data_IF_620594998449
#
_entry.id   IF_620594998449
#
_cell.length_a   1.000
_cell.length_b   1.000
_cell.length_c   1.000
_cell.angle_alpha   90.00
_cell.angle_beta   90.00
_cell.angle_gamma   90.00
#
_symmetry.space_group_name_H-M   'P 1'
#
loop_
_entity.id
_entity.type
_entity.pdbx_description
1 polymer ?
#
# COMPACT_ATOMS: atom_id res chain seq x y z
N UNK A 1 22.68 -37.79 8.31
CA UNK A 1 21.42 -37.64 7.10
C UNK A 1 22.52 -38.49 5.87
N UNK A 2 21.95 -38.74 5.48
CA UNK A 2 22.39 -39.58 3.74
C UNK A 2 21.14 -38.56 2.75
N UNK A 3 22.52 -37.90 1.96
CA UNK A 3 22.21 -36.63 0.85
C UNK A 3 21.92 -37.29 -0.43
N UNK A 4 21.87 -37.01 -1.47
CA UNK A 4 21.53 -37.36 -2.87
C UNK A 4 21.02 -35.66 -3.95
N UNK A 5 21.91 -35.73 -4.50
CA UNK A 5 21.90 -34.99 -5.55
C UNK A 5 20.90 -35.28 -6.91
N UNK A 6 20.07 -34.22 -7.23
CA UNK A 6 19.22 -34.58 -8.06
C UNK A 6 19.51 -33.49 -9.17
N UNK A 7 19.01 -33.30 -10.81
CA UNK A 7 18.69 -32.58 -11.70
C UNK A 7 17.15 -32.16 -11.58
N UNK A 8 17.01 -31.03 -11.34
CA UNK A 8 15.71 -29.83 -11.14
C UNK A 8 15.57 -29.12 -12.50
N UNK A 9 14.91 -29.45 -13.06
CA UNK A 9 14.40 -28.23 -14.02
C UNK A 9 13.59 -27.16 -13.52
N UNK A 10 13.92 -26.00 -13.83
CA UNK A 10 13.21 -24.18 -14.07
C UNK A 10 11.59 -25.23 -13.89
N UNK A 11 10.94 -25.88 -14.95
CA UNK A 11 9.38 -26.01 -14.85
C UNK A 11 9.03 -27.26 -13.31
N UNK A 12 9.77 -27.80 -13.33
CA UNK A 12 9.66 -28.80 -11.94
C UNK A 12 9.56 -27.60 -10.59
N UNK A 13 10.38 -26.67 -10.75
CA UNK A 13 11.50 -26.31 -9.69
C UNK A 13 9.85 -24.59 -9.13
N UNK A 14 9.11 -24.22 -10.76
CA UNK A 14 8.25 -23.83 -10.67
C UNK A 14 7.03 -24.75 -10.00
N UNK A 15 6.38 -25.95 -10.31
CA UNK A 15 5.59 -26.79 -9.72
C UNK A 15 5.69 -26.77 -8.40
N UNK A 16 7.23 -27.21 -7.81
CA UNK A 16 7.09 -27.07 -6.16
C UNK A 16 7.21 -25.76 -5.54
N UNK A 17 7.46 -25.14 -6.17
CA UNK A 17 7.39 -23.29 -5.51
C UNK A 17 5.88 -23.05 -5.35
N UNK A 18 5.04 -23.34 -6.17
CA UNK A 18 3.66 -23.04 -5.70
C UNK A 18 2.94 -23.99 -5.15
N UNK A 19 3.39 -25.08 -4.71
CA UNK A 19 2.74 -26.07 -3.36
C UNK A 19 3.43 -25.95 -2.37
N UNK A 20 4.08 -25.18 -2.20
CA UNK A 20 4.28 -24.32 -0.84
C UNK A 20 5.36 -25.36 0.29
N UNK A 21 5.42 -24.42 1.13
CA UNK A 21 5.69 -25.22 2.54
C UNK A 21 7.02 -25.93 2.01
N UNK A 22 7.23 -27.54 2.03
CA UNK A 22 8.95 -27.69 2.19
C UNK A 22 9.65 -27.82 0.66
N UNK A 23 8.48 -27.89 -0.54
CA UNK A 23 8.71 -28.26 -1.95
C UNK A 23 8.94 -26.54 -2.14
N UNK A 24 8.38 -25.46 -1.59
CA UNK A 24 9.09 -24.38 -1.92
C UNK A 24 10.50 -23.75 -1.69
N UNK A 25 10.55 -24.85 -0.53
CA UNK A 25 12.34 -24.11 -0.01
C UNK A 25 12.77 -25.19 -0.70
N UNK A 26 12.80 -26.53 -1.25
CA UNK A 26 13.26 -27.07 -2.02
C UNK A 26 13.62 -26.50 -3.83
N UNK A 27 12.82 -26.21 -4.00
CA UNK A 27 12.80 -25.02 -5.54
C UNK A 27 13.32 -23.65 -5.19
N UNK A 28 13.83 -23.42 -3.97
CA UNK A 28 14.50 -22.10 -3.53
C UNK A 28 16.07 -22.31 -3.16
N UNK A 29 16.44 -23.83 -3.32
CA UNK A 29 18.05 -24.24 -3.26
C UNK A 29 18.87 -24.12 -4.20
N UNK A 30 17.53 -24.17 -5.93
CA UNK A 30 18.08 -24.41 -7.07
C UNK A 30 18.18 -23.47 -7.77
N UNK A 31 17.14 -22.81 -7.22
CA UNK A 31 16.84 -21.36 -8.40
C UNK A 31 15.93 -19.69 -7.54
N UNK A 32 16.74 -18.42 -7.75
CA UNK A 32 16.45 -17.37 -7.47
C UNK A 32 14.66 -17.53 -7.37
N UNK A 33 14.27 -16.73 -6.63
CA UNK A 33 13.05 -16.34 -6.76
C UNK A 33 12.56 -15.87 -7.72
N UNK A 34 13.02 -14.52 -8.15
CA UNK A 34 12.45 -14.72 -9.54
C UNK A 34 12.35 -14.93 -10.94
N UNK A 35 12.74 -16.18 -11.02
CA UNK A 35 12.91 -16.97 -11.99
C UNK A 35 11.83 -18.36 -12.16
N UNK A 36 11.74 -18.51 -10.52
CA UNK A 36 10.25 -19.39 -10.17
C UNK A 36 9.30 -18.60 -10.59
N UNK A 37 9.01 -16.67 -9.91
CA UNK A 37 7.96 -16.32 -10.60
C UNK A 37 7.84 -16.10 -11.87
N UNK A 38 8.73 -15.73 -12.67
CA UNK A 38 8.85 -15.31 -14.04
C UNK A 38 8.15 -13.86 -14.16
N UNK A 39 7.20 -13.78 -15.17
CA UNK A 39 6.71 -12.77 -15.70
C UNK A 39 5.36 -12.63 -15.18
N UNK A 40 4.73 -13.39 -14.01
CA UNK A 40 3.36 -13.22 -14.10
C UNK A 40 3.76 -12.47 -12.83
N UNK A 41 2.19 -11.44 -12.54
CA UNK A 41 1.98 -10.65 -11.02
C UNK A 41 2.69 -11.52 -9.47
N UNK A 42 3.15 -10.77 -9.15
CA UNK A 42 3.44 -11.21 -7.49
C UNK A 42 1.67 -10.96 -6.50
N UNK A 43 2.07 -12.61 -5.92
CA UNK A 43 1.11 -12.62 -5.19
C UNK A 43 1.06 -12.51 -3.86
N UNK A 44 2.27 -12.03 -3.23
CA UNK A 44 2.63 -11.39 -2.11
C UNK A 44 3.67 -10.70 -2.04
N UNK A 45 4.17 -9.76 -0.99
CA UNK A 45 4.97 -8.77 -1.01
C UNK A 45 6.22 -9.42 -1.10
N UNK A 46 6.46 -10.43 -0.22
CA UNK A 46 7.96 -10.95 -0.55
C UNK A 46 8.27 -11.16 -2.14
N UNK A 47 7.30 -11.92 -3.14
CA UNK A 47 7.31 -12.19 -4.71
C UNK A 47 7.24 -10.35 -4.91
N UNK A 48 7.07 -9.70 -4.65
CA UNK A 48 6.95 -8.37 -5.51
C UNK A 48 8.52 -8.32 -5.48
N UNK A 49 8.65 -8.43 -4.09
CA UNK A 49 10.41 -7.99 -3.45
C UNK A 49 11.15 -8.71 -4.54
N UNK A 50 10.78 -10.03 -4.66
CA UNK A 50 11.97 -11.20 -5.58
C UNK A 50 12.02 -10.45 -6.83
N UNK A 51 10.69 -9.85 -7.42
CA UNK A 51 10.72 -9.65 -9.02
C UNK A 51 11.47 -8.10 -9.16
N UNK A 52 11.19 -7.21 -8.15
CA UNK A 52 11.67 -5.91 -8.00
C UNK A 52 12.64 -5.06 -7.70
N UNK A 53 13.82 -4.85 -8.38
CA UNK A 53 14.71 -4.03 -7.17
C UNK A 53 14.21 -2.45 -6.97
N UNK A 54 14.98 -1.71 -6.31
CA UNK A 54 14.81 -0.32 -6.06
C UNK A 54 15.11 0.31 -7.20
N UNK A 55 14.45 1.51 -7.43
CA UNK A 55 13.98 2.02 -8.82
C UNK A 55 14.81 3.35 -8.60
N UNK A 56 15.95 4.61 -9.53
CA UNK A 56 15.78 5.86 -8.89
C UNK A 56 14.62 6.51 -9.47
N UNK A 57 14.33 7.75 -8.22
CA UNK A 57 13.62 8.06 -8.24
C UNK A 57 12.44 7.51 -7.54
N UNK A 58 12.27 6.60 -7.01
CA UNK A 58 11.95 6.27 -5.44
C UNK A 58 12.20 6.97 -3.99
N UNK A 59 11.02 6.86 -3.29
CA UNK A 59 11.57 7.94 -2.41
C UNK A 59 11.00 7.15 -1.14
N UNK A 60 11.44 7.31 0.40
CA UNK A 60 10.68 7.06 1.33
C UNK A 60 10.65 7.90 2.36
N UNK A 61 9.57 7.84 3.47
CA UNK A 61 10.25 8.55 4.82
C UNK A 61 10.78 7.89 6.17
N UNK A 62 11.67 8.76 6.27
CA UNK A 62 12.93 8.55 7.38
C UNK A 62 12.07 8.57 8.77
N UNK A 63 12.66 8.74 10.12
CA UNK A 63 11.85 8.57 11.29
C UNK A 63 11.37 10.18 12.08
N UNK A 64 12.07 10.96 10.97
CA UNK A 64 11.94 12.31 11.31
C UNK A 64 10.83 12.90 10.09
N UNK A 65 10.14 11.76 9.28
CA UNK A 65 8.89 12.45 8.20
C UNK A 65 9.62 13.21 7.33
N UNK A 66 11.34 13.11 6.85
CA UNK A 66 11.81 13.67 5.91
C UNK A 66 11.86 12.78 4.92
N UNK A 67 11.76 12.94 3.43
CA UNK A 67 11.86 12.35 2.28
C UNK A 67 12.98 12.44 1.43
N UNK A 68 13.40 11.30 1.65
CA UNK A 68 14.35 10.71 1.25
C UNK A 68 14.28 9.82 0.06
N UNK A 69 15.24 10.22 -1.28
CA UNK A 69 15.14 9.62 -2.05
C UNK A 69 16.08 7.85 -2.03
N UNK A 70 15.83 7.20 -2.50
CA UNK A 70 16.28 5.72 -2.39
C UNK A 70 16.96 5.24 -3.10
N UNK A 71 18.17 5.28 -2.62
CA UNK A 71 19.81 4.44 -2.88
C UNK A 71 19.03 3.37 -3.99
N UNK A 72 19.92 3.56 -5.17
CA UNK A 72 19.57 1.99 -6.06
C UNK A 72 20.81 1.43 -5.53
N UNK A 73 19.49 -0.05 -5.15
CA UNK A 73 20.55 -0.69 -4.48
C UNK A 73 20.38 -2.22 -4.78
N UNK A 74 20.93 -3.31 -5.12
CA UNK A 74 20.98 -4.83 -5.41
C UNK A 74 19.95 -5.06 -6.40
N UNK A 75 20.28 -6.29 -6.95
CA UNK A 75 19.34 -6.88 -8.00
C UNK A 75 17.65 -7.20 -7.67
N UNK A 76 17.26 -6.98 -6.09
CA UNK A 76 15.90 -7.31 -5.66
C UNK A 76 15.65 -6.27 -4.49
N UNK A 77 14.89 -6.06 -3.64
CA UNK A 77 13.99 -5.26 -3.45
C UNK A 77 14.28 -6.04 -1.68
N UNK A 78 14.71 -5.46 -0.77
CA UNK A 78 14.51 -6.04 0.88
C UNK A 78 13.18 -6.52 1.58
N UNK A 79 13.18 -7.98 1.65
CA UNK A 79 11.22 -8.02 1.97
C UNK A 79 11.19 -7.22 3.57
N UNK A 80 12.21 -6.71 4.38
CA UNK A 80 11.87 -6.61 5.71
C UNK A 80 12.19 -4.50 5.49
N UNK A 81 13.38 -4.22 5.11
CA UNK A 81 13.44 -2.75 5.61
C UNK A 81 12.93 -1.95 4.09
N UNK A 82 12.67 -1.92 2.98
CA UNK A 82 11.92 -1.38 1.44
C UNK A 82 10.38 -1.35 1.60
N UNK A 83 9.75 -1.66 2.78
CA UNK A 83 8.42 -1.66 3.31
C UNK A 83 7.61 -0.26 2.67
N UNK A 84 8.52 0.50 2.82
CA UNK A 84 8.20 2.17 3.36
C UNK A 84 8.69 3.04 1.67
N UNK A 85 9.21 2.16 0.92
CA UNK A 85 9.43 2.90 -0.37
C UNK A 85 8.29 2.89 -1.03
N UNK A 86 8.55 4.04 -1.37
CA UNK A 86 6.97 4.97 -2.54
C UNK A 86 7.65 4.95 -4.16
N UNK A 87 6.95 4.89 -4.71
CA UNK A 87 7.16 4.99 -5.62
C UNK A 87 8.25 6.49 -6.47
N UNK A 88 7.47 7.41 -5.85
CA UNK A 88 7.78 9.11 -6.59
C UNK A 88 7.80 9.57 -5.28
N UNK A 89 8.36 10.60 -5.05
CA UNK A 89 8.28 12.21 -4.26
C UNK A 89 6.68 12.18 -4.20
N UNK A 90 5.40 12.59 -5.22
CA UNK A 90 4.29 12.51 -4.61
C UNK A 90 3.55 11.74 -3.80
N UNK A 91 4.02 10.53 -4.51
CA UNK A 91 3.23 9.32 -3.15
C UNK A 91 3.78 9.12 -1.95
N UNK A 92 4.78 9.62 -1.73
CA UNK A 92 5.14 9.81 -0.43
C UNK A 92 4.83 11.39 0.22
N UNK A 93 4.78 12.13 -0.21
CA UNK A 93 3.94 13.07 0.09
C UNK A 93 2.21 13.06 0.36
N UNK A 94 1.40 12.58 -0.48
CA UNK A 94 0.32 11.89 -0.13
C UNK A 94 0.03 10.90 0.98
N UNK A 95 0.87 9.95 0.92
CA UNK A 95 1.23 8.68 2.09
C UNK A 95 1.68 9.63 3.68
N UNK A 96 2.37 10.38 3.85
CA UNK A 96 2.51 11.67 4.77
C UNK A 96 1.59 12.38 4.94
N UNK A 97 0.39 12.72 4.24
CA UNK A 97 -0.85 13.54 4.22
C UNK A 97 -1.30 12.35 4.86
N UNK A 98 -1.78 11.42 4.40
CA UNK A 98 -2.65 10.30 4.96
C UNK A 98 -2.43 10.10 6.40
N UNK A 99 -1.24 9.90 7.06
CA UNK A 99 -0.73 9.66 8.41
C UNK A 99 -1.06 10.95 8.99
N UNK A 100 -1.37 12.14 8.85
CA UNK A 100 -1.75 13.25 9.61
C UNK A 100 -2.95 13.44 9.40
N UNK A 101 -3.83 13.05 8.37
CA UNK A 101 -4.82 12.97 8.14
C UNK A 101 -5.84 11.74 9.47
N UNK A 102 -5.29 10.37 9.21
CA UNK A 102 -5.44 9.80 10.28
C UNK A 102 -5.55 9.69 12.18
N UNK A 103 -4.52 10.87 12.28
CA UNK A 103 -4.69 11.33 13.78
C UNK A 103 -5.74 12.24 14.00
N UNK A 104 -5.48 13.56 13.24
CA UNK A 104 -6.66 14.43 12.82
C UNK A 104 -7.88 13.64 13.16
N UNK A 105 -8.35 12.88 12.22
CA UNK A 105 -9.36 12.07 11.94
C UNK A 105 -10.07 11.34 13.31
N UNK A 106 -8.78 10.83 14.43
CA UNK A 106 -9.31 10.00 15.33
C UNK A 106 -9.62 11.23 16.45
N UNK A 107 -8.67 12.47 16.70
CA UNK A 107 -9.49 13.34 17.56
C UNK A 107 -10.93 13.85 17.01
N UNK A 108 -11.51 14.18 15.84
CA UNK A 108 -12.76 14.65 15.20
C UNK A 108 -13.65 12.97 15.82
N UNK A 109 -13.30 12.21 15.45
CA UNK A 109 -14.18 10.80 16.04
C UNK A 109 -14.26 10.86 17.38
N UNK A 110 -13.33 10.76 18.38
CA UNK A 110 -13.81 11.26 19.94
C UNK A 110 -13.83 10.00 20.40
N UNK A 111 -13.44 8.99 20.05
CA UNK A 111 -13.40 7.66 20.31
C UNK A 111 -14.58 7.18 19.67
N UNK A 112 -15.18 7.10 18.78
CA UNK A 112 -15.65 6.49 18.04
C UNK A 112 -15.77 5.77 16.90
N UNK A 113 -16.05 4.93 16.72
CA UNK A 113 -15.53 3.93 15.76
C UNK A 113 -16.91 3.56 14.84
N UNK A 114 -16.51 3.36 13.65
CA UNK A 114 -17.73 2.51 12.77
C UNK A 114 -17.84 1.00 12.91
N UNK A 115 -19.42 0.84 13.15
CA UNK A 115 -19.36 -0.68 13.21
C UNK A 115 -20.35 -1.64 12.24
N UNK A 116 -20.27 -0.79 11.24
CA UNK A 116 -20.60 -1.22 10.22
C UNK A 116 -22.72 -1.35 10.00
N UNK A 117 -23.26 -1.50 11.40
CA UNK A 117 -24.43 -1.06 11.47
C UNK A 117 -25.38 0.08 11.74
N UNK A 118 -24.63 1.60 11.17
CA UNK A 118 -25.34 2.42 10.74
C UNK A 118 -25.08 3.39 9.57
N UNK A 119 -25.60 4.43 9.42
CA UNK A 119 -25.19 4.76 8.45
C UNK A 119 -23.97 6.04 8.61
N UNK A 120 -22.71 6.00 8.06
CA UNK A 120 -21.68 7.37 8.56
C UNK A 120 -21.54 8.34 7.57
N UNK A 121 -21.06 9.28 8.01
CA UNK A 121 -20.93 10.37 6.87
C UNK A 121 -18.94 10.72 6.50
N UNK A 122 -18.84 9.99 5.35
CA UNK A 122 -17.45 9.60 4.54
C UNK A 122 -17.28 10.85 3.44
N UNK A 123 -16.10 11.38 3.62
CA UNK A 123 -15.45 12.28 2.46
C UNK A 123 -14.75 11.33 1.72
N UNK A 124 -15.51 11.80 0.36
CA UNK A 124 -14.81 11.21 -0.74
C UNK A 124 -14.12 12.18 -1.69
N UNK A 125 -13.13 11.55 -2.42
CA UNK A 125 -12.63 12.60 -3.82
C UNK A 125 -13.65 12.17 -4.76
N UNK A 126 -13.89 12.75 -5.72
CA UNK A 126 -14.69 12.31 -7.24
C UNK A 126 -13.80 13.40 -8.53
N UNK A 127 -14.03 12.52 -9.35
CA UNK A 127 -13.44 12.90 -10.75
C UNK A 127 -15.12 13.41 -11.46
N UNK A 128 -15.15 14.66 -11.82
CA UNK A 128 -16.25 15.41 -12.47
C UNK A 128 -15.90 15.03 -14.21
N UNK A 129 -16.95 14.37 -14.64
CA UNK A 129 -16.41 13.52 -15.99
C UNK A 129 -16.46 14.96 -17.39
N UNK A 130 -16.85 16.11 -16.66
CA UNK A 130 -16.84 16.96 -17.71
C UNK A 130 -15.49 17.90 -18.08
N UNK A 131 -14.76 17.88 -16.47
CA UNK A 131 -13.67 18.84 -16.82
C UNK A 131 -12.52 18.09 -15.94
N UNK A 132 -12.37 16.54 -15.38
CA UNK A 132 -11.62 15.77 -15.02
C UNK A 132 -11.35 16.41 -13.62
N UNK A 133 -11.76 17.39 -13.48
CA UNK A 133 -11.78 18.42 -12.29
C UNK A 133 -12.26 17.46 -10.87
N UNK A 134 -10.81 17.54 -10.00
CA UNK A 134 -10.91 16.76 -8.92
C UNK A 134 -11.95 17.70 -7.72
N UNK A 135 -12.95 17.05 -7.51
CA UNK A 135 -13.66 17.56 -6.12
C UNK A 135 -13.94 16.64 -5.30
N UNK A 136 -14.18 17.15 -3.93
CA UNK A 136 -14.33 16.72 -2.74
C UNK A 136 -15.78 16.76 -1.84
N UNK A 137 -16.30 15.86 -1.44
CA UNK A 137 -17.77 16.06 -0.73
C UNK A 137 -17.87 15.38 0.20
N UNK A 138 -18.79 15.39 1.18
CA UNK A 138 -19.36 14.53 1.95
C UNK A 138 -20.31 13.81 1.66
N UNK A 139 -20.70 12.35 2.30
CA UNK A 139 -21.41 11.44 1.57
C UNK A 139 -22.05 10.90 2.46
N UNK A 140 -23.76 10.78 3.16
CA UNK A 140 -24.04 9.90 3.94
C UNK A 140 -23.90 8.46 3.06
N UNK A 141 -23.30 7.56 3.59
CA UNK A 141 -22.67 6.31 3.71
C UNK A 141 -23.70 5.26 4.21
N UNK A 142 -23.71 3.95 3.63
CA UNK A 142 -24.34 2.78 4.02
C UNK A 142 -23.57 1.96 3.80
N UNK A 143 -23.20 0.82 5.41
CA UNK A 143 -22.91 -0.35 4.93
C UNK A 143 -21.58 -0.56 4.33
N UNK A 144 -20.66 0.82 4.26
CA UNK A 144 -19.14 0.92 3.41
C UNK A 144 -18.44 1.62 4.36
N UNK A 145 -17.33 1.28 4.34
CA UNK A 145 -16.12 1.59 5.24
C UNK A 145 -15.14 2.96 4.10
N UNK A 146 -15.16 3.64 4.92
CA UNK A 146 -14.33 4.93 4.41
C UNK A 146 -13.26 5.76 5.38
N UNK A 147 -12.10 6.02 5.05
CA UNK A 147 -11.33 6.32 5.62
C UNK A 147 -11.37 7.29 6.67
N UNK A 148 -12.32 8.12 6.17
CA UNK A 148 -12.33 9.43 6.56
C UNK A 148 -13.77 9.30 6.99
N UNK A 149 -14.04 8.74 7.71
CA UNK A 149 -15.35 8.41 8.25
C UNK A 149 -16.24 9.40 9.69
N UNK A 150 -17.21 10.06 9.48
CA UNK A 150 -17.67 10.52 10.99
C UNK A 150 -19.15 10.08 11.17
N UNK A 151 -18.92 10.18 12.61
CA UNK A 151 -20.63 10.01 13.38
C UNK A 151 -21.94 10.83 12.59
N UNK A 152 -21.35 11.87 12.63
CA UNK A 152 -22.87 13.30 11.87
C UNK A 152 -22.29 13.74 10.63
N UNK A 153 -22.99 14.65 10.13
CA UNK A 153 -22.59 15.25 8.56
C UNK A 153 -22.13 16.52 9.12
N UNK A 154 -22.34 17.07 10.44
CA UNK A 154 -21.36 18.29 10.98
C UNK A 154 -19.97 18.26 11.48
N UNK A 155 -19.90 17.11 11.66
CA UNK A 155 -17.93 16.64 12.10
C UNK A 155 -17.48 16.69 11.11
N UNK A 156 -18.13 15.70 9.79
CA UNK A 156 -17.63 15.23 8.58
C UNK A 156 -17.08 16.69 7.72
N UNK A 157 -18.14 17.23 7.72
CA UNK A 157 -18.43 19.14 7.20
C UNK A 157 -17.04 19.83 7.61
N UNK A 158 -17.55 20.17 9.02
CA UNK A 158 -16.43 20.67 9.89
C UNK A 158 -14.45 20.00 9.28
N UNK A 159 -14.11 18.62 9.39
CA UNK A 159 -13.03 18.04 9.38
C UNK A 159 -12.76 18.42 7.63
N UNK A 160 -13.80 18.44 6.89
CA UNK A 160 -13.45 18.77 5.50
C UNK A 160 -13.05 20.07 5.29
N UNK A 161 -13.59 20.92 5.69
CA UNK A 161 -13.93 22.96 5.58
C UNK A 161 -12.05 22.93 6.28
N UNK A 162 -11.94 22.03 7.54
CA UNK A 162 -10.74 22.39 8.24
C UNK A 162 -9.25 22.06 7.28
N UNK A 163 -9.66 21.02 6.97
CA UNK A 163 -8.46 19.88 6.03
C UNK A 163 -8.68 19.90 4.75
N UNK A 164 -9.10 20.07 3.93
CA UNK A 164 -9.29 20.48 2.48
C UNK A 164 -8.13 20.09 1.76
N UNK A 165 -6.75 20.91 2.07
CA UNK A 165 -5.59 20.62 1.58
C UNK A 165 -4.83 19.48 1.58
N UNK A 166 -5.01 19.01 3.13
CA UNK A 166 -4.59 18.25 3.34
C UNK A 166 -4.98 17.01 2.71
N UNK A 167 -6.31 16.87 2.35
CA UNK A 167 -7.21 16.02 1.95
C UNK A 167 -6.83 15.71 0.22
N UNK A 168 -6.89 16.79 -0.49
CA UNK A 168 -6.42 17.23 -1.82
C UNK A 168 -5.09 16.55 -2.05
N UNK A 169 -4.05 16.58 -1.02
CA UNK A 169 -2.71 16.08 -1.09
C UNK A 169 -2.55 14.70 -0.63
N UNK A 170 -3.20 13.91 0.02
CA UNK A 170 -3.51 12.51 0.02
C UNK A 170 -4.05 12.11 -1.33
N UNK A 171 -4.84 12.62 -1.90
CA UNK A 171 -5.20 12.36 -3.40
C UNK A 171 -6.36 10.85 -3.42
N UNK A 172 -6.01 10.28 -4.05
CA UNK A 172 -6.83 8.73 -4.22
C UNK A 172 -5.99 7.78 -3.34
N UNK A 173 -5.24 8.55 -2.11
CA UNK A 173 -5.71 7.21 -0.66
C UNK A 173 -7.19 7.43 -0.01
N UNK A 174 -7.86 8.58 -0.17
CA UNK A 174 -8.76 8.77 -0.06
C UNK A 174 -10.16 8.74 -0.63
#
# INVERSE_FOLDING_TARGET
METRQIELSLDTARRLYEQGGEYRNIALTAFKEHELIGDRLPKTWQEFCAQNEVKIGECYLDDCCGLIEAYEGGDTRDKVNDRNILPHKPAALAHLALMQLHQLRDCYRDGWLPNGLSSVHGIEMYYEPVDGVVKVRVRKCYSISKFLSFQTEERANEFLTNFLDLIKEAGDLI
#
